data_IF_534841432473
#
_entry.id   IF_534841432473
#
_cell.length_a   1.000
_cell.length_b   1.000
_cell.length_c   1.000
_cell.angle_alpha   90.00
_cell.angle_beta   90.00
_cell.angle_gamma   90.00
#
_symmetry.space_group_name_H-M   'P 1'
#
loop_
_entity.id
_entity.type
_entity.pdbx_description
1 polymer ?
#
# COMPACT_ATOMS: atom_id res chain seq x y z
N UNK A 1 21.10 24.54 2.94
CA UNK A 1 21.76 24.50 3.82
C UNK A 1 21.63 22.42 3.77
N UNK A 2 23.21 22.52 3.93
CA UNK A 2 23.30 20.37 3.63
C UNK A 2 24.64 20.55 4.16
N UNK A 3 24.74 20.36 5.91
CA UNK A 3 26.26 19.96 6.50
C UNK A 3 26.15 19.25 7.33
N UNK A 4 24.40 18.46 7.98
CA UNK A 4 23.83 18.32 9.27
C UNK A 4 24.75 16.73 9.06
N UNK A 5 24.13 16.12 8.03
CA UNK A 5 23.99 14.18 8.12
C UNK A 5 25.14 14.07 7.74
N UNK A 6 26.23 14.55 8.13
CA UNK A 6 27.29 12.87 7.91
C UNK A 6 28.34 13.13 9.23
N UNK A 7 27.76 12.99 10.41
CA UNK A 7 28.47 11.71 11.31
C UNK A 7 28.04 11.37 12.53
N UNK A 8 27.35 10.63 12.35
CA UNK A 8 27.55 8.95 12.97
C UNK A 8 27.99 7.87 12.17
N UNK A 9 28.26 8.41 11.09
CA UNK A 9 29.47 7.09 10.56
C UNK A 9 30.65 6.69 11.34
N UNK A 10 30.94 7.79 12.75
CA UNK A 10 32.57 7.58 13.13
C UNK A 10 32.26 7.31 14.56
N UNK A 11 32.44 6.32 15.10
CA UNK A 11 32.38 6.16 16.70
C UNK A 11 31.23 5.00 16.86
N UNK A 12 31.42 3.54 17.11
CA UNK A 12 31.10 2.74 18.17
C UNK A 12 32.03 1.34 18.53
N UNK A 13 32.72 1.01 19.48
CA UNK A 13 32.81 -0.18 19.57
C UNK A 13 32.30 -0.89 21.10
N UNK A 14 31.89 -1.72 21.45
CA UNK A 14 30.99 -1.88 22.74
C UNK A 14 31.39 -2.48 23.56
N UNK A 15 30.68 -2.23 24.89
CA UNK A 15 31.08 -2.64 26.09
C UNK A 15 29.90 -2.63 26.63
N UNK A 16 29.45 -3.96 27.91
CA UNK A 16 29.27 -4.10 28.92
C UNK A 16 29.16 -2.90 29.44
N UNK A 17 27.45 -2.73 30.28
CA UNK A 17 26.22 -3.39 31.34
C UNK A 17 25.12 -3.03 31.34
N UNK A 18 23.67 -3.50 31.93
CA UNK A 18 23.61 -4.71 32.42
C UNK A 18 22.02 -5.07 32.69
N UNK A 19 21.45 -5.96 33.25
CA UNK A 19 20.41 -6.37 32.97
C UNK A 19 19.44 -5.80 34.29
N UNK A 20 18.01 -5.59 34.06
CA UNK A 20 16.92 -5.69 35.24
C UNK A 20 14.96 -5.97 34.46
N UNK A 21 15.17 -6.77 34.58
CA UNK A 21 13.66 -7.61 34.58
C UNK A 21 12.80 -6.95 35.48
N UNK A 22 11.38 -6.87 35.26
CA UNK A 22 10.54 -7.20 35.94
C UNK A 22 9.20 -7.99 35.12
N UNK A 23 8.45 -8.85 35.63
CA UNK A 23 7.05 -9.51 35.35
C UNK A 23 6.40 -8.75 36.13
N UNK A 24 5.16 -8.45 35.58
CA UNK A 24 3.69 -9.43 36.57
C UNK A 24 2.36 -8.66 35.53
N UNK A 25 1.93 -9.81 35.17
CA UNK A 25 0.93 -10.09 34.91
C UNK A 25 -0.76 -10.02 36.06
N UNK A 26 -1.64 -9.49 35.94
CA UNK A 26 -2.52 -9.63 36.24
C UNK A 26 -3.85 -10.66 35.48
N UNK A 27 -4.63 -11.50 35.54
CA UNK A 27 -5.59 -11.65 34.18
C UNK A 27 -6.85 -12.01 34.91
N UNK A 28 -8.31 -11.93 34.45
CA UNK A 28 -9.56 -12.26 34.26
C UNK A 28 -10.28 -10.86 33.62
N UNK A 29 -11.29 -11.69 32.84
CA UNK A 29 -12.30 -12.76 32.71
C UNK A 29 -12.98 -12.87 31.40
N UNK A 30 -13.58 -14.09 31.04
CA UNK A 30 -14.27 -14.19 30.37
C UNK A 30 -15.87 -13.42 30.01
N UNK A 31 -16.52 -12.64 28.96
CA UNK A 31 -17.72 -12.86 29.34
C UNK A 31 -18.23 -11.66 27.55
N UNK A 32 -18.52 -12.11 26.84
CA UNK A 32 -19.80 -12.21 25.79
C UNK A 32 -19.43 -13.45 24.44
N UNK A 33 -19.89 -14.47 24.98
CA UNK A 33 -20.50 -15.38 23.75
C UNK A 33 -21.93 -15.37 23.80
N UNK A 34 -22.71 -14.65 23.49
CA UNK A 34 -24.33 -14.97 23.09
C UNK A 34 -24.59 -14.04 22.11
N UNK A 35 -25.77 -14.54 21.98
CA UNK A 35 -26.24 -13.71 20.24
C UNK A 35 -25.68 -13.94 18.61
N UNK A 36 -25.63 -15.35 18.69
CA UNK A 36 -26.13 -15.89 17.19
C UNK A 36 -26.90 -16.98 16.95
N UNK A 37 -27.87 -17.09 17.62
CA UNK A 37 -29.25 -17.93 17.34
C UNK A 37 -30.33 -17.95 17.49
N UNK A 38 -30.59 -16.99 16.56
CA UNK A 38 -32.38 -16.31 15.71
C UNK A 38 -31.85 -15.90 14.67
N UNK A 39 -32.35 -15.74 13.11
CA UNK A 39 -33.53 -16.91 13.49
C UNK A 39 -32.94 -17.72 11.75
N UNK A 40 -32.94 -18.77 12.18
CA UNK A 40 -33.25 -19.62 10.96
C UNK A 40 -34.41 -20.47 10.68
N UNK A 41 -35.39 -20.39 10.07
CA UNK A 41 -36.56 -21.27 9.64
C UNK A 41 -37.93 -20.50 9.84
N UNK A 42 -38.69 -19.83 8.53
CA UNK A 42 -39.86 -20.51 8.14
C UNK A 42 -39.89 -20.48 6.74
N UNK A 43 -40.77 -21.03 6.30
CA UNK A 43 -42.02 -21.60 5.28
C UNK A 43 -41.33 -21.53 3.60
N UNK A 44 -40.92 -22.67 3.03
CA UNK A 44 -40.81 -23.27 1.55
C UNK A 44 -42.39 -23.70 1.63
N UNK A 45 -42.86 -22.91 0.88
CA UNK A 45 -44.14 -23.38 -0.50
C UNK A 45 -44.68 -22.42 -1.27
N UNK A 46 -45.00 -21.87 -2.18
CA UNK A 46 -45.69 -23.23 -3.40
C UNK A 46 -45.36 -23.40 -4.60
N UNK A 47 -45.34 -24.57 -5.65
CA UNK A 47 -45.18 -24.37 -7.00
C UNK A 47 -46.69 -24.70 -7.82
N UNK A 48 -46.22 -23.96 -9.31
CA UNK A 48 -47.42 -23.95 -10.39
C UNK A 48 -48.36 -22.78 -10.38
N UNK A 49 -48.14 -22.28 -11.88
CA UNK A 49 -47.92 -23.16 -13.18
C UNK A 49 -48.49 -22.36 -14.13
N UNK A 50 -48.76 -21.97 -15.18
CA UNK A 50 -49.21 -21.72 -16.93
C UNK A 50 -49.31 -20.82 -17.32
N UNK A 51 -48.47 -20.13 -18.21
CA UNK A 51 -48.57 -19.89 -19.79
C UNK A 51 -50.04 -18.46 -19.95
N UNK A 52 -49.12 -17.26 -20.62
CA UNK A 52 -49.61 -16.77 -22.20
C UNK A 52 -51.30 -16.14 -21.90
N UNK A 53 -51.03 -14.97 -22.29
CA UNK A 53 -51.59 -14.24 -23.29
C UNK A 53 -51.91 -12.55 -23.12
N UNK A 54 -51.79 -11.49 -24.23
CA UNK A 54 -52.37 -10.25 -24.45
C UNK A 54 -51.95 -8.76 -24.27
N UNK A 55 -51.64 -7.79 -25.12
CA UNK A 55 -50.91 -6.99 -25.62
C UNK A 55 -51.64 -6.25 -24.48
N UNK A 56 -51.77 -4.49 -25.13
CA UNK A 56 -51.44 -3.66 -24.82
C UNK A 56 -52.02 -2.31 -24.20
N UNK A 57 -51.11 -1.05 -23.01
CA UNK A 57 -51.87 0.15 -22.69
C UNK A 57 -50.52 0.62 -22.16
N UNK A 58 -50.44 2.46 -23.07
CA UNK A 58 -50.38 3.42 -23.07
C UNK A 58 -48.72 3.95 -22.19
N UNK A 59 -47.85 4.65 -23.04
CA UNK A 59 -46.81 5.16 -22.49
C UNK A 59 -47.08 6.60 -21.75
N UNK A 60 -47.31 6.68 -20.56
CA UNK A 60 -46.68 7.92 -19.69
C UNK A 60 -45.23 7.86 -19.76
N UNK A 61 -44.21 8.92 -20.14
CA UNK A 61 -43.14 9.55 -19.99
C UNK A 61 -42.92 10.03 -18.54
N UNK A 62 -41.51 8.87 -17.97
CA UNK A 62 -41.61 8.97 -17.02
C UNK A 62 -39.83 9.96 -16.92
N UNK A 63 -39.99 11.47 -16.89
CA UNK A 63 -38.80 11.78 -16.51
C UNK A 63 -38.04 12.50 -15.71
N UNK A 64 -37.79 11.38 -15.39
CA UNK A 64 -37.27 10.76 -13.41
C UNK A 64 -36.03 9.30 -13.26
N UNK A 65 -35.08 9.37 -14.45
CA UNK A 65 -34.10 8.81 -14.25
C UNK A 65 -32.41 8.81 -14.63
N UNK A 66 -32.30 9.78 -15.13
CA UNK A 66 -30.97 10.15 -15.95
C UNK A 66 -29.81 9.80 -14.85
N UNK A 67 -30.02 10.05 -13.60
CA UNK A 67 -28.99 10.32 -12.86
C UNK A 67 -28.63 8.95 -12.71
N UNK A 68 -29.07 8.49 -11.58
CA UNK A 68 -28.55 7.11 -11.46
C UNK A 68 -28.59 5.78 -12.13
N UNK A 69 -29.10 5.76 -13.08
CA UNK A 69 -28.05 4.91 -14.22
C UNK A 69 -26.71 5.37 -14.73
N UNK A 70 -26.60 6.59 -14.88
CA UNK A 70 -25.27 6.68 -15.17
C UNK A 70 -24.57 7.05 -14.17
N UNK A 71 -24.67 6.56 -12.61
CA UNK A 71 -23.79 6.80 -11.83
C UNK A 71 -23.78 5.54 -11.53
N UNK A 72 -24.49 4.66 -11.54
CA UNK A 72 -24.44 3.24 -10.95
C UNK A 72 -23.59 2.53 -12.81
N UNK A 73 -23.47 2.82 -13.80
CA UNK A 73 -22.31 2.56 -14.91
C UNK A 73 -21.31 2.79 -14.29
N UNK A 74 -21.10 4.43 -13.97
CA UNK A 74 -19.51 5.48 -13.87
C UNK A 74 -19.09 4.11 -12.55
N UNK A 75 -19.94 3.73 -11.76
CA UNK A 75 -19.08 2.95 -10.59
C UNK A 75 -19.00 1.82 -10.79
N UNK A 76 -19.93 1.23 -11.38
CA UNK A 76 -19.67 -0.22 -12.29
C UNK A 76 -18.50 -0.33 -13.62
N UNK A 77 -18.35 0.75 -13.85
CA UNK A 77 -16.71 0.85 -14.58
C UNK A 77 -15.57 1.04 -13.62
N UNK A 78 -16.04 1.92 -12.59
CA UNK A 78 -14.59 1.66 -11.26
C UNK A 78 -14.44 0.69 -10.94
N UNK A 79 -15.45 -0.29 -10.51
CA UNK A 79 -15.44 -1.64 -9.70
C UNK A 79 -14.91 -2.45 -11.38
N UNK A 80 -15.47 -2.75 -12.21
CA UNK A 80 -14.66 -3.57 -13.03
C UNK A 80 -13.08 -3.11 -13.26
N UNK A 81 -12.79 -2.08 -13.38
CA UNK A 81 -10.87 -1.11 -13.72
C UNK A 81 -10.72 -1.64 -12.24
N UNK A 82 -10.82 -1.44 -11.00
CA UNK A 82 -10.33 -2.14 -9.94
C UNK A 82 -10.26 -3.31 -10.17
N UNK A 83 -11.03 -4.46 -10.46
CA UNK A 83 -10.92 -5.95 -10.52
C UNK A 83 -9.81 -5.95 -11.42
N UNK A 84 -9.70 -5.58 -12.82
CA UNK A 84 -9.07 -5.19 -13.93
C UNK A 84 -7.63 -5.24 -13.66
N UNK A 85 -7.20 -4.48 -12.94
CA UNK A 85 -6.02 -4.04 -12.27
C UNK A 85 -5.75 -4.81 -11.19
N UNK A 86 -6.63 -5.30 -10.25
CA UNK A 86 -6.09 -6.58 -9.13
C UNK A 86 -5.50 -7.46 -9.93
N UNK A 87 -5.77 -8.11 -11.54
CA UNK A 87 -5.60 -9.06 -12.04
C UNK A 87 -4.06 -8.68 -12.66
N UNK A 88 -3.64 -7.60 -12.48
CA UNK A 88 -2.75 -7.43 -13.32
C UNK A 88 -1.43 -6.92 -12.45
N UNK A 89 -1.92 -5.84 -11.55
CA UNK A 89 -0.82 -5.34 -10.34
C UNK A 89 -1.72 -5.51 -8.69
N UNK A 90 -1.59 -6.52 -8.30
CA UNK A 90 -2.37 -6.39 -7.06
C UNK A 90 -1.94 -5.44 -6.18
N UNK A 91 -2.85 -5.14 -5.11
CA UNK A 91 -2.51 -3.82 -4.54
C UNK A 91 -1.60 -4.20 -3.32
N UNK A 92 -1.38 -3.55 -2.36
CA UNK A 92 -0.38 -3.58 -1.41
C UNK A 92 -0.95 -4.18 -0.57
N UNK A 93 -2.16 -3.79 -0.11
CA UNK A 93 -3.04 -4.40 0.89
C UNK A 93 -3.38 -5.99 0.45
N UNK A 94 -3.54 -6.76 -0.54
CA UNK A 94 -3.37 -7.71 -0.96
C UNK A 94 -2.79 -8.70 -0.36
N UNK A 95 -1.17 -7.41 -0.61
CA UNK A 95 0.08 -8.63 -0.06
C UNK A 95 0.10 -8.55 1.51
N UNK A 96 -0.50 -7.39 2.40
CA UNK A 96 -0.61 -7.16 3.76
C UNK A 96 -1.33 -8.19 4.11
N UNK A 97 -2.30 -9.02 3.71
CA UNK A 97 -3.07 -10.08 4.24
C UNK A 97 -2.36 -11.23 4.86
N UNK A 98 -1.00 -11.42 4.29
CA UNK A 98 0.03 -12.50 4.61
C UNK A 98 1.27 -11.72 4.78
N UNK A 99 1.66 -10.63 4.34
CA UNK A 99 3.07 -9.71 4.90
C UNK A 99 2.49 -8.84 5.76
N UNK A 100 1.73 -9.01 7.03
CA UNK A 100 1.47 -8.20 7.81
C UNK A 100 2.70 -7.14 8.42
N UNK A 101 3.73 -7.27 8.34
CA UNK A 101 4.81 -6.87 9.12
C UNK A 101 5.43 -5.62 7.86
N UNK A 102 5.57 -6.34 6.93
CA UNK A 102 6.35 -5.91 5.60
C UNK A 102 5.32 -4.43 5.31
N UNK A 103 3.93 -4.92 4.68
CA UNK A 103 3.09 -3.98 4.92
C UNK A 103 2.77 -3.11 5.52
N UNK A 104 2.93 -3.33 7.20
CA UNK A 104 2.87 -1.77 7.86
C UNK A 104 4.01 -1.20 7.70
N UNK A 105 5.36 -1.90 7.92
CA UNK A 105 6.59 -0.80 7.54
C UNK A 105 6.07 0.09 6.51
N UNK A 106 6.06 -0.35 5.13
CA UNK A 106 6.00 -0.33 3.84
C UNK A 106 4.82 1.03 3.96
N UNK A 107 3.59 1.03 4.32
CA UNK A 107 2.83 1.80 4.33
C UNK A 107 2.97 3.01 4.73
N UNK A 108 3.77 3.98 5.42
CA UNK A 108 4.02 5.01 6.01
C UNK A 108 5.78 5.33 5.17
N UNK A 109 6.29 4.27 4.83
CA UNK A 109 7.23 4.98 3.67
C UNK A 109 7.16 5.62 2.67
N UNK A 110 8.91 6.09 2.22
CA UNK A 110 8.66 7.67 1.35
C UNK A 110 8.51 6.88 0.59
N UNK A 111 8.58 5.17 -0.08
CA UNK A 111 8.32 4.81 -1.05
C UNK A 111 6.84 4.58 -1.63
N UNK A 112 5.78 4.46 -0.49
CA UNK A 112 4.41 4.45 -0.60
C UNK A 112 3.88 5.74 -0.33
N UNK A 113 4.75 6.66 -0.24
CA UNK A 113 4.55 8.15 -0.21
C UNK A 113 4.54 8.71 -1.74
N UNK A 114 5.78 8.30 -2.17
CA UNK A 114 6.42 8.79 -3.43
C UNK A 114 5.39 9.66 -4.77
N UNK A 115 4.29 8.78 -4.88
CA UNK A 115 3.43 9.73 -5.85
C UNK A 115 2.36 10.46 -5.40
N UNK A 116 2.16 10.47 -3.51
CA UNK A 116 1.10 10.95 -3.10
C UNK A 116 1.92 12.53 -2.32
N UNK A 117 2.70 12.75 -2.19
CA UNK A 117 3.91 13.87 -2.19
C UNK A 117 3.59 15.10 -2.70
N UNK A 118 2.85 16.25 -2.37
CA UNK A 118 2.65 17.79 -2.88
C UNK A 118 3.51 18.10 -3.69
N UNK A 119 4.69 17.97 -2.92
CA UNK A 119 6.23 18.54 -3.07
C UNK A 119 6.37 17.41 -4.78
N UNK A 120 6.47 16.61 -4.40
CA UNK A 120 6.68 16.11 -6.13
C UNK A 120 5.75 15.98 -6.77
N UNK A 121 4.52 16.09 -6.47
CA UNK A 121 3.62 16.50 -7.58
C UNK A 121 3.20 17.78 -8.23
N UNK A 122 3.93 19.21 -7.44
CA UNK A 122 4.29 20.26 -7.69
C UNK A 122 5.71 20.46 -8.63
N UNK A 123 6.42 19.61 -8.77
CA UNK A 123 7.86 20.04 -8.86
C UNK A 123 7.47 18.99 -10.25
N UNK A 124 6.98 18.22 -10.42
CA UNK A 124 6.82 17.46 -11.48
C UNK A 124 5.96 18.12 -12.68
N UNK A 125 5.18 18.64 -12.06
CA UNK A 125 3.93 19.41 -12.59
C UNK A 125 4.97 20.89 -12.94
N UNK A 126 5.44 21.72 -12.64
CA UNK A 126 6.25 22.94 -12.87
C UNK A 126 7.31 22.26 -13.88
N UNK A 127 7.97 21.16 -13.94
CA UNK A 127 8.92 21.00 -14.75
C UNK A 127 8.20 20.32 -16.12
N UNK A 128 7.15 20.10 -16.43
CA UNK A 128 6.52 19.49 -17.48
C UNK A 128 5.83 20.70 -17.72
N UNK A 129 5.36 22.14 -16.84
CA UNK A 129 5.34 23.46 -17.33
C UNK A 129 6.30 23.97 -18.22
N UNK A 130 7.44 24.31 -17.88
CA UNK A 130 8.52 24.22 -18.19
C UNK A 130 8.81 23.58 -19.26
N UNK A 131 9.45 22.73 -19.28
CA UNK A 131 9.35 21.79 -20.41
C UNK A 131 8.68 21.85 -21.78
N UNK A 132 7.26 22.49 -21.73
CA UNK A 132 5.99 22.83 -22.59
C UNK A 132 5.61 21.22 -22.76
N UNK A 133 5.26 20.22 -21.69
CA UNK A 133 5.25 18.69 -21.55
C UNK A 133 6.09 17.85 -22.51
N UNK A 134 7.90 18.48 -22.85
CA UNK A 134 8.36 17.16 -23.74
C UNK A 134 9.09 16.62 -22.38
N UNK A 135 9.02 16.72 -21.14
CA UNK A 135 9.38 15.20 -20.02
C UNK A 135 8.82 14.60 -19.54
N UNK A 136 7.23 14.46 -20.25
CA UNK A 136 6.30 13.67 -20.04
C UNK A 136 6.36 13.12 -18.83
N UNK A 137 6.37 11.47 -19.26
CA UNK A 137 5.99 10.91 -17.61
C UNK A 137 7.52 10.36 -17.21
N UNK A 138 8.29 11.26 -17.56
CA UNK A 138 9.38 10.85 -17.06
C UNK A 138 9.82 10.81 -15.02
N UNK A 139 9.45 11.69 -14.79
CA UNK A 139 9.47 11.55 -13.21
C UNK A 139 8.63 10.34 -12.61
N UNK A 140 7.36 9.95 -13.69
CA UNK A 140 6.15 8.95 -12.83
C UNK A 140 6.92 7.47 -13.29
N UNK A 141 8.17 7.10 -14.00
CA UNK A 141 8.01 6.29 -14.24
C UNK A 141 9.16 5.39 -12.97
N UNK A 142 9.89 6.91 -12.00
CA UNK A 142 10.25 6.81 -10.70
C UNK A 142 9.30 6.43 -9.32
N UNK A 143 8.37 7.79 -9.77
CA UNK A 143 7.25 7.92 -8.60
C UNK A 143 5.78 7.55 -8.48
N UNK A 144 5.58 6.50 -9.64
CA UNK A 144 4.65 5.70 -9.60
C UNK A 144 4.83 4.69 -11.06
N UNK A 145 5.78 3.66 -11.14
CA UNK A 145 6.09 3.03 -12.16
C UNK A 145 4.85 2.25 -12.51
N UNK A 146 3.93 1.78 -11.56
CA UNK A 146 2.62 0.93 -12.31
C UNK A 146 2.02 1.90 -13.09
N UNK A 147 1.43 3.15 -12.59
CA UNK A 147 0.73 4.21 -13.75
C UNK A 147 1.83 4.62 -15.12
N UNK A 148 3.24 4.17 -15.15
CA UNK A 148 3.96 4.61 -16.40
C UNK A 148 3.84 3.48 -16.90
N UNK A 149 3.25 2.43 -16.55
CA UNK A 149 3.49 0.77 -17.18
C UNK A 149 1.86 0.75 -17.69
N UNK A 150 0.85 1.43 -16.90
CA UNK A 150 -0.67 1.81 -17.67
C UNK A 150 -0.96 2.48 -18.53
N UNK A 151 0.59 3.79 -18.60
CA UNK A 151 0.07 4.87 -19.59
C UNK A 151 -0.66 5.81 -19.23
N UNK A 152 -0.83 6.23 -17.59
CA UNK A 152 -1.63 7.14 -16.88
C UNK A 152 -1.20 8.38 -17.51
N UNK A 153 -1.50 9.57 -17.15
CA UNK A 153 -1.27 11.14 -18.06
C UNK A 153 -0.65 11.84 -16.30
N UNK A 154 0.47 11.95 -16.72
CA UNK A 154 1.59 12.73 -15.23
C UNK A 154 0.82 14.32 -14.70
N UNK A 155 0.07 14.44 -15.71
CA UNK A 155 -1.02 15.74 -15.13
C UNK A 155 -2.61 15.06 -14.15
N UNK A 156 -2.68 13.44 -14.63
CA UNK A 156 -3.90 12.89 -13.90
C UNK A 156 -3.85 13.24 -12.27
N UNK A 157 -4.68 13.54 -11.64
CA UNK A 157 -4.82 13.47 -10.10
C UNK A 157 -4.92 12.35 -9.73
N UNK A 158 -4.31 12.43 -8.20
CA UNK A 158 -4.32 11.27 -7.67
C UNK A 158 -5.74 11.14 -7.08
N UNK A 159 -6.79 11.76 -7.27
CA UNK A 159 -8.27 11.19 -6.83
C UNK A 159 -8.65 10.40 -8.27
N UNK A 160 -8.24 10.74 -9.32
CA UNK A 160 -8.40 9.87 -10.60
C UNK A 160 -7.50 9.27 -10.89
N UNK A 161 -6.52 9.06 -10.74
CA UNK A 161 -5.45 7.54 -11.20
C UNK A 161 -5.67 6.35 -10.25
N UNK A 162 -5.43 5.29 -11.45
CA UNK A 162 -5.69 3.99 -10.40
C UNK A 162 -4.99 3.64 -8.87
N UNK A 163 -5.92 3.34 -8.20
CA UNK A 163 -5.34 2.64 -6.76
C UNK A 163 -4.15 2.17 -6.65
N UNK A 164 -3.90 1.22 -7.23
CA UNK A 164 -2.32 0.43 -7.11
C UNK A 164 -1.34 1.66 -7.72
N UNK A 165 -1.36 2.89 -8.71
CA UNK A 165 -0.61 3.37 -9.11
C UNK A 165 -0.37 4.86 -8.40
N UNK A 166 -1.31 5.03 -7.01
CA UNK A 166 -1.05 5.74 -5.77
C UNK A 166 -0.26 4.86 -4.98
N UNK A 167 -0.09 3.92 -4.85
CA UNK A 167 0.68 3.50 -3.85
C UNK A 167 2.03 3.56 -4.37
N UNK A 168 2.39 3.91 -5.10
CA UNK A 168 4.01 4.63 -5.26
C UNK A 168 4.40 3.79 -5.99
N UNK A 169 5.99 3.33 -5.30
CA UNK A 169 6.89 2.03 -4.94
C UNK A 169 6.16 1.42 -4.17
N UNK A 170 5.00 0.48 -4.16
CA UNK A 170 4.41 -0.56 -3.92
C UNK A 170 5.11 -1.88 -4.27
N UNK A 171 5.00 -2.82 -3.27
CA UNK A 171 5.27 -4.31 -3.31
C UNK A 171 5.16 -5.16 -4.81
N UNK A 172 4.76 -4.83 -5.60
CA UNK A 172 4.98 -5.05 -7.12
C UNK A 172 5.87 -4.63 -7.78
N UNK A 173 6.03 -3.37 -7.92
CA UNK A 173 7.02 -2.56 -8.17
C UNK A 173 8.70 -3.39 -8.37
N UNK A 174 8.99 -3.56 -6.81
CA UNK A 174 10.33 -4.62 -6.64
C UNK A 174 9.80 -5.79 -7.03
N UNK A 175 8.74 -6.78 -6.33
CA UNK A 175 8.24 -7.73 -6.41
C UNK A 175 7.57 -8.69 -7.62
N UNK A 176 7.64 -7.66 -9.23
CA UNK A 176 7.30 -8.26 -10.28
C UNK A 176 8.56 -7.78 -11.37
N UNK A 177 9.63 -7.57 -10.73
CA UNK A 177 11.06 -7.58 -11.44
C UNK A 177 11.37 -8.65 -12.22
N UNK A 178 11.73 -8.82 -13.58
CA UNK A 178 12.52 -9.80 -13.66
C UNK A 178 13.72 -9.69 -14.36
N UNK A 179 13.95 -8.55 -14.80
CA UNK A 179 15.17 -8.01 -15.49
C UNK A 179 16.22 -7.16 -14.51
N UNK A 180 17.21 -7.22 -14.85
CA UNK A 180 18.55 -6.04 -14.43
C UNK A 180 18.51 -4.97 -15.09
N UNK A 181 17.95 -4.17 -14.42
CA UNK A 181 17.77 -2.92 -15.47
C UNK A 181 19.68 -2.35 -15.31
N UNK A 182 20.45 -1.93 -14.75
CA UNK A 182 21.29 -1.30 -14.00
C UNK A 182 20.69 -0.14 -14.29
N UNK A 183 22.19 0.89 -14.04
CA UNK A 183 22.04 2.68 -14.01
C UNK A 183 21.26 2.83 -15.02
N UNK A 184 19.97 3.48 -14.99
CA UNK A 184 18.97 3.37 -15.91
C UNK A 184 18.16 4.78 -15.52
N UNK A 185 17.55 5.79 -15.78
CA UNK A 185 16.56 6.45 -15.26
C UNK A 185 15.54 6.76 -16.56
N UNK A 186 15.29 5.30 -16.85
CA UNK A 186 13.62 5.00 -17.87
C UNK A 186 12.79 3.88 -17.06
N UNK A 187 11.64 3.65 -17.69
CA UNK A 187 10.55 2.99 -17.76
C UNK A 187 10.91 1.58 -17.11
N UNK A 188 10.14 0.86 -16.23
CA UNK A 188 10.89 -0.23 -15.72
C UNK A 188 9.26 -1.13 -16.03
N UNK A 189 9.77 -2.17 -16.84
CA UNK A 189 8.67 -3.51 -17.33
C UNK A 189 8.67 -4.28 -16.29
N UNK A 190 7.39 -4.13 -15.72
CA UNK A 190 6.66 -4.91 -14.57
C UNK A 190 5.89 -5.83 -15.18
N UNK A 191 6.25 -6.73 -14.30
CA UNK A 191 5.63 -8.50 -14.71
C UNK A 191 4.34 -8.17 -14.10
N UNK A 192 3.68 -8.10 -15.09
CA UNK A 192 1.97 -8.48 -14.73
C UNK A 192 1.24 -9.46 -14.62
N UNK A 193 0.60 -10.17 -13.93
CA UNK A 193 -0.43 -10.73 -13.23
C UNK A 193 -0.88 -10.84 -11.87
N UNK A 194 -1.67 -11.57 -11.61
CA UNK A 194 -3.17 -11.72 -10.29
C UNK A 194 -2.07 -12.07 -9.03
N UNK A 195 -2.47 -11.91 -8.05
CA UNK A 195 -2.27 -12.56 -6.92
C UNK A 195 -1.46 -13.89 -7.24
N UNK A 196 -2.04 -14.82 -7.93
CA UNK A 196 -1.98 -16.22 -8.37
C UNK A 196 -0.67 -16.37 -8.98
N UNK A 197 0.14 -14.98 -9.28
CA UNK A 197 1.51 -15.25 -10.81
C UNK A 197 2.79 -15.27 -9.57
N UNK A 198 3.49 -15.44 -10.19
CA UNK A 198 5.33 -15.63 -9.50
C UNK A 198 5.36 -14.02 -9.34
N UNK A 199 5.36 -13.91 -7.83
CA UNK A 199 6.62 -12.57 -7.35
C UNK A 199 8.00 -13.20 -7.63
N UNK A 200 9.10 -12.37 -7.32
CA UNK A 200 10.22 -12.31 -7.69
C UNK A 200 11.00 -12.04 -5.93
N UNK A 201 11.80 -12.66 -5.85
CA UNK A 201 12.93 -12.98 -4.10
C UNK A 201 13.86 -13.07 -4.61
N UNK A 202 14.73 -12.58 -2.73
CA UNK A 202 16.37 -12.94 -3.26
C UNK A 202 16.51 -14.67 -2.88
N UNK A 203 15.33 -15.35 -2.43
CA UNK A 203 15.71 -16.52 -1.95
C UNK A 203 15.16 -17.86 -2.89
N UNK A 204 14.49 -17.53 -3.56
CA UNK A 204 13.43 -18.55 -4.09
C UNK A 204 12.76 -19.51 -3.47
N UNK A 205 12.50 -20.45 -4.27
CA UNK A 205 10.91 -21.47 -4.16
C UNK A 205 10.95 -22.28 -2.74
N UNK A 206 11.84 -22.34 -2.34
CA UNK A 206 11.76 -23.65 -1.34
C UNK A 206 11.02 -23.51 -0.47
N UNK A 207 10.55 -22.24 0.50
CA UNK A 207 9.41 -22.03 1.82
C UNK A 207 8.23 -21.94 0.85
N UNK A 208 8.26 -21.81 -0.47
CA UNK A 208 6.72 -21.40 -0.92
C UNK A 208 6.44 -22.47 -1.13
N UNK A 209 7.31 -23.35 -1.50
CA UNK A 209 7.18 -25.03 -2.11
C UNK A 209 6.50 -25.98 -1.13
N UNK A 210 7.00 -25.54 0.39
CA UNK A 210 6.67 -26.17 1.52
C UNK A 210 5.47 -25.75 2.22
N UNK A 211 5.20 -24.13 1.96
CA UNK A 211 4.10 -24.24 1.85
C UNK A 211 2.48 -24.52 1.58
N UNK A 212 2.91 -24.87 -0.11
CA UNK A 212 1.90 -25.60 -0.75
C UNK A 212 1.90 -26.54 -0.49
N UNK A 213 2.55 -27.59 0.06
CA UNK A 213 2.47 -28.79 0.28
C UNK A 213 1.57 -29.26 1.87
N UNK A 214 1.77 -28.04 2.62
CA UNK A 214 1.12 -28.26 3.93
C UNK A 214 -0.01 -27.63 3.57
N UNK A 215 -1.26 -28.51 3.95
CA UNK A 215 -2.61 -28.47 4.24
C UNK A 215 -2.83 -27.57 5.35
N UNK A 216 -2.28 -27.63 6.43
CA UNK A 216 -2.49 -26.55 7.66
C UNK A 216 -2.26 -25.38 7.37
N UNK A 217 -1.60 -24.82 6.23
CA UNK A 217 -2.15 -23.78 5.54
C UNK A 217 -3.29 -22.95 4.92
N UNK A 218 -4.15 -24.26 4.27
CA UNK A 218 -5.26 -23.76 3.46
C UNK A 218 -5.35 -23.25 2.53
N UNK A 219 -3.78 -22.70 1.54
CA UNK A 219 -3.64 -21.93 0.45
C UNK A 219 -4.02 -22.46 -0.76
N UNK A 220 -5.04 -21.47 -1.94
CA UNK A 220 -5.11 -22.34 -2.83
C UNK A 220 -3.74 -21.06 -4.40
N UNK A 221 -3.49 -22.08 -5.39
CA UNK A 221 -2.76 -21.13 -6.28
C UNK A 221 -3.90 -20.54 -7.90
N UNK A 222 -5.23 -21.47 -7.71
CA UNK A 222 -5.74 -21.80 -9.21
C UNK A 222 -7.02 -20.59 -8.53
N UNK A 223 -7.65 -20.02 -10.13
CA UNK A 223 -8.91 -18.74 -9.67
C UNK A 223 -9.72 -19.92 -9.25
N UNK A 224 -11.08 -19.50 -8.76
CA UNK A 224 -12.47 -20.07 -8.59
C UNK A 224 -12.48 -21.11 -8.05
N UNK A 225 -11.63 -21.84 -6.91
CA UNK A 225 -11.61 -22.52 -6.13
C UNK A 225 -11.47 -21.81 -4.72
N UNK A 226 -12.15 -22.56 -3.17
CA UNK A 226 -12.38 -22.04 -2.43
C UNK A 226 -10.81 -22.09 -1.58
N UNK A 227 -10.13 -21.32 -0.77
CA UNK A 227 -9.29 -20.94 0.31
C UNK A 227 -9.21 -19.95 -0.05
N UNK A 228 -7.79 -19.62 0.91
CA UNK A 228 -7.27 -18.16 0.48
C UNK A 228 -5.99 -18.25 -0.11
N UNK A 229 -6.04 -17.52 -1.25
CA UNK A 229 -5.16 -17.04 -3.10
C UNK A 229 -4.10 -16.55 -2.37
N UNK A 230 -2.89 -17.37 -2.93
CA UNK A 230 -1.80 -16.92 -2.55
C UNK A 230 -0.56 -17.18 -4.18
N UNK A 231 0.25 -16.15 -4.62
CA UNK A 231 1.28 -16.52 -5.31
C UNK A 231 1.93 -18.21 -5.28
N UNK A 232 1.86 -18.47 -6.92
CA UNK A 232 1.75 -20.01 -6.85
C UNK A 232 4.04 -20.04 -6.63
N UNK A 233 4.26 -19.21 -7.48
CA UNK A 233 5.92 -19.49 -6.98
C UNK A 233 6.98 -18.25 -6.67
N UNK A 234 7.45 -18.34 -5.65
CA UNK A 234 8.48 -17.04 -5.19
C UNK A 234 10.26 -17.36 -6.23
N UNK A 235 10.25 -16.92 -7.06
CA UNK A 235 11.58 -16.89 -7.74
C UNK A 235 12.25 -16.31 -7.50
N UNK A 236 13.55 -17.06 -7.71
CA UNK A 236 15.01 -15.96 -7.50
C UNK A 236 15.26 -15.10 -8.03
N UNK A 237 15.70 -13.62 -8.37
CA UNK A 237 15.89 -13.07 -8.47
C UNK A 237 17.27 -11.83 -7.59
N UNK A 238 18.75 -12.22 -7.87
CA UNK A 238 19.71 -11.89 -7.27
C UNK A 238 19.99 -10.65 -7.04
N UNK A 239 19.47 -9.94 -8.30
CA UNK A 239 20.02 -8.33 -8.29
C UNK A 239 19.20 -7.80 -6.93
N UNK A 240 18.06 -8.47 -6.97
CA UNK A 240 17.09 -7.68 -5.45
C UNK A 240 17.96 -7.33 -4.02
N UNK A 241 18.61 -7.76 -4.10
CA UNK A 241 19.65 -8.03 -3.11
C UNK A 241 21.06 -7.36 -2.98
N UNK A 242 20.84 -7.11 -4.26
CA UNK A 242 22.43 -5.78 -4.43
C UNK A 242 22.43 -4.32 -4.24
N UNK A 243 23.25 -3.63 -4.53
CA UNK A 243 22.69 -1.89 -4.73
C UNK A 243 22.45 -1.68 -6.05
N UNK A 244 22.91 -2.56 -6.75
CA UNK A 244 23.10 -1.97 -8.48
C UNK A 244 21.18 -1.83 -8.68
N UNK A 245 20.33 -2.68 -8.28
CA UNK A 245 18.83 -2.80 -8.02
C UNK A 245 18.41 -1.44 -7.69
N UNK A 246 18.70 -1.06 -6.53
CA UNK A 246 18.60 0.31 -6.07
C UNK A 246 18.81 1.91 -7.12
N UNK A 247 19.84 1.32 -7.61
CA UNK A 247 20.40 2.28 -8.86
C UNK A 247 19.54 2.58 -9.91
N UNK A 248 18.26 1.62 -9.92
CA UNK A 248 17.42 1.80 -11.24
C UNK A 248 16.62 3.26 -10.81
N UNK A 249 16.35 3.63 -9.43
CA UNK A 249 15.86 5.05 -9.09
C UNK A 249 16.42 5.88 -8.71
N UNK A 250 17.57 5.41 -8.17
CA UNK A 250 18.60 6.63 -7.00
C UNK A 250 19.99 6.57 -7.88
N UNK A 251 19.94 7.26 -9.07
CA UNK A 251 20.63 7.19 -10.33
C UNK A 251 20.20 7.99 -11.26
N UNK A 252 19.61 9.57 -11.52
CA UNK A 252 18.41 9.79 -12.43
C UNK A 252 19.96 11.16 -13.34
N UNK A 253 19.73 10.34 -14.74
CA UNK A 253 19.86 11.43 -15.09
C UNK A 253 18.94 11.80 -16.24
N UNK A 254 19.12 12.89 -16.67
CA UNK A 254 18.04 13.76 -17.78
C UNK A 254 18.39 13.43 -19.12
N UNK A 255 17.56 13.48 -19.61
CA UNK A 255 17.53 13.67 -21.19
C UNK A 255 18.51 14.35 -21.74
N UNK A 256 18.95 15.47 -21.26
CA UNK A 256 19.98 16.01 -21.82
C UNK A 256 21.35 15.99 -21.09
N UNK A 257 21.35 14.96 -20.33
CA UNK A 257 22.56 14.57 -19.88
C UNK A 257 22.77 15.37 -18.49
N UNK A 258 21.82 15.96 -17.79
CA UNK A 258 22.20 16.26 -16.52
C UNK A 258 22.07 15.40 -15.51
N UNK A 259 22.50 15.58 -14.64
CA UNK A 259 22.61 14.77 -13.26
C UNK A 259 21.82 15.18 -12.15
N UNK A 260 20.32 14.53 -12.09
CA UNK A 260 20.05 15.10 -11.46
C UNK A 260 19.55 14.71 -9.42
N UNK A 261 20.18 13.28 -9.61
CA UNK A 261 20.59 12.47 -8.77
C UNK A 261 21.81 11.45 -8.91
N UNK A 262 23.12 11.76 -8.36
CA UNK A 262 23.92 10.61 -7.98
C UNK A 262 24.35 10.06 -7.04
N UNK A 263 23.18 9.78 -5.95
CA UNK A 263 23.24 8.93 -5.10
C UNK A 263 24.16 7.57 -4.96
N UNK A 264 23.81 6.78 -6.22
CA UNK A 264 24.50 5.90 -6.31
C UNK A 264 26.05 5.54 -6.95
N UNK A 265 26.21 6.57 -7.77
CA UNK A 265 27.25 6.79 -8.60
C UNK A 265 28.31 7.51 -7.07
N UNK A 266 28.02 7.97 -6.18
CA UNK A 266 28.65 8.66 -4.94
C UNK A 266 28.75 7.55 -4.55
N UNK A 267 27.91 6.32 -3.83
CA UNK A 267 27.89 5.01 -2.99
C UNK A 267 28.93 4.35 -3.23
N UNK A 268 29.11 4.18 -4.82
CA UNK A 268 30.56 3.47 -5.24
C UNK A 268 31.80 3.70 -5.23
N UNK A 269 32.04 5.12 -4.55
CA UNK A 269 33.67 5.48 -4.34
C UNK A 269 33.51 5.77 -2.90
N UNK A 270 32.44 5.44 -1.96
CA UNK A 270 32.51 5.32 -0.62
C UNK A 270 33.27 4.82 0.14
N UNK A 271 33.18 4.45 1.23
CA UNK A 271 34.00 4.00 2.23
C UNK A 271 33.03 2.73 2.69
N UNK A 272 31.42 2.38 2.67
CA UNK A 272 30.82 1.46 2.97
C UNK A 272 30.91 0.51 1.77
N UNK A 273 30.94 1.30 0.33
CA UNK A 273 30.96 0.04 -0.75
C UNK A 273 32.35 -0.24 -1.17
N UNK A 274 33.26 -0.19 -0.16
CA UNK A 274 35.28 -0.61 -0.29
C UNK A 274 34.81 -1.38 0.87
N UNK A 275 34.16 -1.45 2.14
CA UNK A 275 34.03 -2.48 2.70
C UNK A 275 32.85 -3.96 2.27
N UNK A 276 32.03 -3.55 1.36
CA UNK A 276 30.52 -4.35 0.51
C UNK A 276 29.57 -3.97 1.46
N UNK A 277 29.49 -3.25 2.41
CA UNK A 277 28.16 -2.62 3.01
C UNK A 277 27.12 -2.41 1.82
N UNK A 278 26.06 -2.75 1.75
CA UNK A 278 25.09 -2.62 0.62
C UNK A 278 23.85 -1.47 1.11
N UNK A 279 23.26 -0.92 0.11
CA UNK A 279 22.08 -0.38 0.34
C UNK A 279 20.82 -0.71 1.40
N UNK A 280 20.88 -1.88 1.09
CA UNK A 280 20.07 -3.08 1.93
C UNK A 280 20.54 -3.30 2.90
N UNK A 281 21.88 -2.86 3.19
CA UNK A 281 22.32 -2.82 5.20
C UNK A 281 22.03 -1.67 5.76
N UNK A 282 21.79 -0.79 5.41
CA UNK A 282 21.80 -0.24 6.05
C UNK A 282 20.24 0.59 6.05
N UNK A 283 19.47 0.18 4.92
CA UNK A 283 18.28 0.93 4.31
C UNK A 283 16.95 -0.15 4.73
N UNK A 284 17.30 -1.44 4.64
CA UNK A 284 16.67 -2.45 5.13
C UNK A 284 16.79 -3.41 6.52
N UNK A 285 18.08 -3.11 7.03
CA UNK A 285 17.79 -3.21 8.22
C UNK A 285 17.14 -3.22 10.03
N UNK A 286 17.97 -3.59 10.72
CA UNK A 286 17.08 -3.04 11.60
C UNK A 286 17.04 -1.59 11.71
N UNK A 287 18.44 -0.47 11.78
CA UNK A 287 18.34 0.30 12.22
C UNK A 287 18.56 1.25 10.90
N UNK A 288 17.53 2.37 10.35
CA UNK A 288 17.64 3.05 9.30
C UNK A 288 18.38 4.05 9.23
N UNK A 289 19.74 3.50 8.06
CA UNK A 289 20.71 4.47 7.73
C UNK A 289 22.06 3.95 8.47
N UNK A 290 21.86 2.80 9.20
CA UNK A 290 22.90 1.83 9.83
C UNK A 290 23.38 0.39 9.58
N UNK A 291 24.49 0.07 9.44
CA UNK A 291 24.78 -1.22 9.27
C UNK A 291 24.40 -2.54 10.42
N UNK A 292 23.45 -2.18 11.12
CA UNK A 292 23.26 -3.28 12.71
C UNK A 292 22.57 -4.32 12.32
N UNK A 293 22.90 -4.92 10.89
CA UNK A 293 22.32 -6.26 10.66
C UNK A 293 20.91 -6.33 10.50
N UNK A 294 20.47 -7.19 10.77
CA UNK A 294 18.81 -8.02 10.40
C UNK A 294 18.10 -8.45 11.39
N UNK A 295 16.95 -8.33 11.67
CA UNK A 295 15.87 -9.29 12.18
C UNK A 295 16.16 -10.50 11.58
N UNK A 296 15.60 -11.72 12.21
CA UNK A 296 15.14 -13.31 12.01
C UNK A 296 13.94 -13.49 12.02
N UNK A 297 12.80 -14.06 11.61
CA UNK A 297 11.45 -14.58 12.00
C UNK A 297 10.77 -14.70 10.24
N UNK A 298 9.69 -14.90 10.58
CA UNK A 298 8.66 -15.24 9.25
C UNK A 298 8.27 -14.33 8.68
N UNK A 299 8.78 -14.79 7.45
CA UNK A 299 8.48 -13.99 6.19
C UNK A 299 7.42 -13.36 5.78
N UNK A 300 6.45 -14.35 6.50
CA UNK A 300 4.76 -13.97 5.83
C UNK A 300 4.19 -15.10 7.02
N UNK A 301 2.87 -14.80 7.37
CA UNK A 301 1.89 -14.80 8.73
C UNK A 301 0.62 -15.62 7.41
N UNK A 302 0.55 -16.38 7.18
CA UNK A 302 -0.65 -17.42 6.30
C UNK A 302 -1.94 -18.03 6.92
N UNK A 303 -2.60 -17.67 7.15
CA UNK A 303 -3.82 -18.17 8.15
C UNK A 303 -3.59 -18.35 9.72
N UNK A 304 -2.74 -16.82 9.88
CA UNK A 304 -2.26 -17.38 11.40
C UNK A 304 -1.20 -17.70 11.61
N UNK A 305 -0.61 -18.90 10.68
CA UNK A 305 0.29 -19.57 10.80
C UNK A 305 1.68 -19.17 10.01
N UNK A 306 3.31 -18.80 11.13
CA UNK A 306 3.97 -18.14 10.54
C UNK A 306 4.77 -19.04 9.78
N UNK A 307 5.60 -18.66 8.52
CA UNK A 307 6.10 -19.28 7.25
C UNK A 307 7.70 -19.63 8.35
N UNK A 308 8.26 -20.12 8.01
CA UNK A 308 9.78 -20.61 8.51
C UNK A 308 10.74 -19.70 8.61
N UNK A 309 11.49 -19.22 9.22
CA UNK A 309 12.37 -18.22 9.92
C UNK A 309 13.41 -17.71 8.92
N UNK A 310 13.63 -16.58 8.35
CA UNK A 310 14.99 -16.08 7.92
C UNK A 310 15.01 -14.71 7.59
N UNK A 311 15.95 -14.03 7.37
CA UNK A 311 16.31 -12.70 7.27
C UNK A 311 15.21 -11.82 6.95
N UNK A 312 14.63 -10.90 8.18
CA UNK A 312 13.68 -9.73 7.72
C UNK A 312 14.36 -8.54 6.79
N UNK A 313 13.90 -8.24 6.05
CA UNK A 313 14.53 -6.98 5.86
C UNK A 313 13.18 -6.04 5.52
N UNK A 314 13.91 -4.75 6.74
CA UNK A 314 12.67 -3.84 6.94
C UNK A 314 12.00 -2.76 5.63
N UNK A 315 11.25 -2.66 5.76
CA UNK A 315 10.38 -1.98 3.99
C UNK A 315 9.88 -0.54 4.67
N UNK A 316 10.66 0.02 5.74
CA UNK A 316 10.45 1.19 6.12
C UNK A 316 10.70 2.68 5.59
N UNK A 317 11.91 1.92 4.27
CA UNK A 317 12.15 2.83 3.72
C UNK A 317 12.37 4.73 3.71
N UNK A 318 12.62 5.30 4.90
CA UNK A 318 12.81 6.37 5.52
C UNK A 318 13.32 7.52 4.59
N UNK A 319 12.72 8.49 4.41
CA UNK A 319 13.59 10.12 3.76
C UNK A 319 12.61 10.88 4.48
N UNK A 320 13.59 12.15 3.92
CA UNK A 320 13.46 13.05 4.40
C UNK A 320 11.79 14.30 4.42
N UNK A 321 10.94 13.84 4.26
CA UNK A 321 9.93 14.32 3.76
C UNK A 321 8.91 13.65 5.26
N UNK A 322 7.76 14.72 5.43
CA UNK A 322 6.39 14.11 6.49
C UNK A 322 5.02 14.22 5.63
N UNK A 323 4.40 13.26 5.94
CA UNK A 323 2.89 13.55 5.53
C UNK A 323 2.54 14.81 5.57
N UNK A 324 1.79 15.71 5.02
CA UNK A 324 1.06 17.05 4.77
C UNK A 324 -0.41 16.77 4.44
N UNK A 325 -0.93 15.98 3.70
CA UNK A 325 -2.04 15.25 3.60
C UNK A 325 -3.14 14.31 4.21
N UNK A 326 -4.38 14.21 3.95
CA UNK A 326 -5.43 13.58 5.02
C UNK A 326 -5.02 12.29 5.44
N UNK A 327 -5.34 12.33 7.23
CA UNK A 327 -4.76 10.95 7.41
C UNK A 327 -5.69 9.81 7.32
N UNK A 328 -6.73 9.93 6.61
CA UNK A 328 -7.80 9.29 6.09
C UNK A 328 -7.02 9.03 4.38
N UNK A 329 -6.34 9.12 3.93
CA UNK A 329 -5.22 9.17 2.48
C UNK A 329 -4.30 8.60 2.77
N UNK A 330 -3.57 8.46 3.69
CA UNK A 330 -2.04 8.52 4.22
C UNK A 330 -1.56 8.59 5.37
N UNK A 331 -1.18 7.36 6.02
CA UNK A 331 -0.63 6.56 5.53
C UNK A 331 -1.30 5.33 5.11
N UNK A 332 -0.74 4.08 4.08
CA UNK A 332 -1.95 3.43 3.26
C UNK A 332 -2.64 2.30 4.26
N UNK A 333 -3.88 2.21 4.14
CA UNK A 333 -4.25 1.71 4.69
C UNK A 333 -6.01 1.04 4.17
N UNK A 334 -5.68 -0.58 4.35
CA UNK A 334 -6.74 -1.10 3.80
C UNK A 334 -8.38 -0.95 4.06
N UNK A 335 -8.86 -0.29 5.24
CA UNK A 335 -10.06 -0.55 5.76
C UNK A 335 -10.27 0.96 5.83
N UNK A 336 -9.21 2.02 5.88
CA UNK A 336 -9.52 3.59 5.41
C UNK A 336 -9.97 3.46 3.93
N UNK A 337 -9.69 2.42 3.16
CA UNK A 337 -9.93 2.72 1.86
C UNK A 337 -11.01 2.34 1.24
N UNK A 338 -11.58 1.20 2.24
CA UNK A 338 -12.62 0.32 2.30
C UNK A 338 -13.69 1.09 2.34
N UNK A 339 -13.64 1.98 3.79
CA UNK A 339 -14.32 2.80 4.20
C UNK A 339 -14.92 3.84 3.27
N UNK A 340 -13.88 4.81 2.78
CA UNK A 340 -14.58 6.20 2.32
C UNK A 340 -13.64 6.23 1.01
N UNK A 341 -14.04 6.64 -0.14
CA UNK A 341 -13.15 7.25 -1.30
C UNK A 341 -11.84 8.50 -0.75
N UNK A 342 -11.00 8.87 -1.52
CA UNK A 342 -10.52 9.92 -1.04
C UNK A 342 -11.47 11.49 -1.05
N UNK A 343 -12.13 11.17 -1.79
CA UNK A 343 -12.90 12.43 -2.18
C UNK A 343 -13.90 12.67 -1.01
N UNK A 344 -14.35 11.72 -0.43
CA UNK A 344 -14.77 11.62 0.97
C UNK A 344 -14.24 11.75 1.98
N UNK A 345 -12.94 10.76 2.43
CA UNK A 345 -11.57 11.77 2.95
C UNK A 345 -11.63 12.95 3.42
N UNK A 346 -11.26 13.46 2.08
CA UNK A 346 -11.03 15.58 2.20
C UNK A 346 -12.35 15.97 2.73
N UNK A 347 -13.06 15.36 2.69
CA UNK A 347 -14.66 16.23 3.51
C UNK A 347 -14.64 15.79 4.74
N UNK A 348 -13.82 14.92 5.44
CA UNK A 348 -13.91 14.58 6.77
C UNK A 348 -13.18 15.43 7.27
N UNK A 349 -13.81 16.62 8.23
CA UNK A 349 -13.06 17.53 9.12
C UNK A 349 -11.99 16.81 10.87
N UNK A 350 -11.19 16.24 10.52
CA UNK A 350 -10.38 15.97 11.83
C UNK A 350 -10.07 16.78 12.88
N UNK A 351 -9.95 17.88 12.16
CA UNK A 351 -9.13 19.32 13.13
C UNK A 351 -10.46 19.55 13.93
N UNK A 352 -11.76 19.93 13.23
CA UNK A 352 -13.01 20.19 13.98
C UNK A 352 -13.50 19.37 15.00
N UNK A 353 -13.08 18.09 14.81
CA UNK A 353 -12.87 16.72 16.15
C UNK A 353 -13.84 15.80 15.88
N UNK A 354 -14.28 15.92 14.58
CA UNK A 354 -15.57 15.13 14.22
C UNK A 354 -14.95 13.22 14.47
N UNK A 355 -15.90 12.67 15.22
CA UNK A 355 -15.84 11.41 15.85
C UNK A 355 -14.95 11.39 16.69
N UNK A 356 -15.15 12.16 17.73
CA UNK A 356 -15.02 12.39 19.02
C UNK A 356 -15.92 13.06 19.91
N UNK A 357 -16.19 12.30 21.57
CA UNK A 357 -17.08 12.61 22.40
C UNK A 357 -17.43 14.40 22.74
N UNK A 358 -16.20 15.09 22.69
CA UNK A 358 -15.99 16.57 22.17
C UNK A 358 -16.61 17.21 21.71
N UNK A 359 -17.04 16.47 20.49
CA UNK A 359 -17.37 17.26 18.99
C UNK A 359 -18.72 16.58 19.23
N UNK A 360 -18.92 15.10 19.47
CA UNK A 360 -20.49 15.04 18.97
C UNK A 360 -21.47 15.47 19.66
N UNK A 361 -20.93 15.48 21.03
CA UNK A 361 -21.82 16.30 22.12
C UNK A 361 -22.30 17.34 22.17
N UNK A 362 -22.06 18.28 21.31
CA UNK A 362 -22.15 19.55 20.92
C UNK A 362 -22.32 20.01 18.94
N UNK A 363 -22.75 18.74 18.92
CA UNK A 363 -23.29 19.25 17.60
C UNK A 363 -24.74 19.30 17.72
N UNK A 364 -25.61 20.62 17.21
CA UNK A 364 -26.71 20.54 16.40
C UNK A 364 -27.37 19.82 16.19
N UNK A 365 -28.96 19.78 16.23
CA UNK A 365 -29.75 18.56 15.64
C UNK A 365 -30.18 19.19 14.50
N UNK A 366 -30.04 20.42 13.82
CA UNK A 366 -29.80 21.03 12.45
C UNK A 366 -28.40 20.63 12.00
N UNK A 367 -27.25 20.57 12.43
CA UNK A 367 -26.67 20.88 11.98
C UNK A 367 -26.20 19.91 10.43
N UNK A 368 -25.52 19.85 9.47
CA UNK A 368 -25.22 18.91 8.12
C UNK A 368 -24.16 18.51 8.12
N UNK A 369 -23.69 17.39 7.73
CA UNK A 369 -22.39 16.63 7.18
C UNK A 369 -22.50 16.31 5.85
N UNK A 370 -21.22 16.00 5.30
CA UNK A 370 -21.27 15.63 3.89
C UNK A 370 -21.84 14.10 3.78
N UNK A 371 -22.43 13.61 2.72
CA UNK A 371 -23.32 12.77 2.79
C UNK A 371 -22.92 10.77 3.40
N UNK A 372 -21.44 10.59 3.05
CA UNK A 372 -20.88 9.73 3.50
C UNK A 372 -20.41 9.91 5.46
N UNK A 373 -20.71 10.93 5.72
CA UNK A 373 -20.20 11.09 7.35
C UNK A 373 -21.43 11.83 7.89
N UNK A 374 -22.46 11.31 7.60
CA UNK A 374 -23.74 12.02 8.09
C UNK A 374 -24.42 11.40 9.31
N UNK A 375 -23.88 10.27 9.49
CA UNK A 375 -24.00 9.08 10.52
C UNK A 375 -23.04 9.21 11.48
N UNK A 376 -23.28 9.41 12.63
CA UNK A 376 -22.48 9.62 13.87
C UNK A 376 -21.56 8.65 14.18
N UNK A 377 -22.11 7.49 13.69
CA UNK A 377 -20.91 6.19 13.92
C UNK A 377 -20.05 6.09 12.73
N UNK A 378 -20.68 6.22 11.51
CA UNK A 378 -19.51 6.50 10.88
C UNK A 378 -18.71 7.72 11.01
N UNK A 379 -18.61 8.66 11.53
CA UNK A 379 -17.59 9.88 12.41
C UNK A 379 -16.77 9.14 13.22
N UNK A 380 -17.39 8.14 14.83
CA UNK A 380 -16.36 7.51 15.23
C UNK A 380 -15.96 6.52 14.88
N UNK A 381 -16.15 5.38 13.69
CA UNK A 381 -15.06 4.84 12.82
C UNK A 381 -14.35 5.46 12.42
N UNK A 382 -14.83 6.69 11.67
CA UNK A 382 -13.32 7.21 10.66
C UNK A 382 -12.61 7.78 11.89
N UNK A 383 -12.54 8.25 13.13
CA UNK A 383 -11.64 8.73 14.19
C UNK A 383 -10.99 7.43 14.66
N UNK A 384 -11.33 6.52 14.65
CA UNK A 384 -10.77 5.69 15.32
C UNK A 384 -9.53 4.53 14.13
N UNK A 385 -10.02 5.02 12.87
CA UNK A 385 -9.02 4.71 11.84
C UNK A 385 -7.72 5.93 11.64
N UNK A 386 -8.36 6.91 12.09
CA UNK A 386 -7.44 8.29 12.18
C UNK A 386 -6.50 8.24 13.53
N UNK A 387 -6.84 7.58 14.47
CA UNK A 387 -5.89 7.57 16.11
C UNK A 387 -4.87 6.21 15.32
N UNK A 388 -5.24 5.37 14.73
CA UNK A 388 -4.19 4.45 14.44
C UNK A 388 -3.47 5.26 13.41
N UNK A 389 -3.73 6.05 12.18
CA UNK A 389 -3.06 6.54 11.49
C UNK A 389 -1.84 7.46 12.09
N UNK A 390 -2.73 8.15 13.16
CA UNK A 390 -1.59 9.07 13.46
C UNK A 390 -0.51 8.44 14.54
N UNK A 391 -0.73 7.69 15.43
CA UNK A 391 0.31 6.79 15.42
C UNK A 391 1.22 5.83 14.85
N UNK A 392 1.16 5.47 13.70
CA UNK A 392 1.57 5.37 12.82
C UNK A 392 2.57 6.25 12.36
N UNK A 393 1.96 7.33 12.04
CA UNK A 393 3.00 8.59 11.14
C UNK A 393 4.08 9.11 12.56
N UNK A 394 3.72 8.92 14.00
CA UNK A 394 4.31 9.31 14.90
C UNK A 394 5.86 7.90 14.95
N UNK A 395 5.79 6.84 14.86
CA UNK A 395 6.40 6.03 14.60
C UNK A 395 7.28 6.02 13.58
N UNK A 396 6.81 6.95 12.35
CA UNK A 396 7.40 7.00 11.32
C UNK A 396 8.62 8.08 11.26
N UNK A 397 8.46 9.03 12.40
CA UNK A 397 9.21 10.20 12.94
C UNK A 397 10.48 9.85 13.30
N UNK A 398 10.71 8.85 14.73
CA UNK A 398 11.98 8.68 14.64
C UNK A 398 11.35 8.83 16.30
#
# INVERSE_FOLDING_TARGET
MALFFLYSCIQNVPGSTDVAQSEKTPALSDKKADMMEKEAGMMKKEMGGAESSGEPADKKADSGKSGSEKDVALQAAAEHEALFAESKFPSAATCGTCHPKQYKEWSVSQHSYAQLSPVYLSLSSEINELSSGSNGDFCLRCHSPIGANLGESPFMSNLDRHPTSREGITCVVCHRLNKTYNKRSGRLALVQGSLLDPVYGPTGNEEMARVLKDDAFRVVTEEGKPGRKIHKEAKQFASLSQPIFCATCHDVTLFNGFRLEEAFSEYRTSPAAKRGTTCQDCHMGKEQGVAAGYEVGPGAIVGGKPTKDRKLTSHFFAGPDYSVIHPGIFPHNAVAQEMASMREWLQFDHKAGWGTDEFEDKVPEDAKFPVRWDSVDDRYDARDILTQQFEHLEYARG
#
